data_IF_079698622055
#
_entry.id   IF_079698622055
#
_cell.length_a   1.000
_cell.length_b   1.000
_cell.length_c   1.000
_cell.angle_alpha   90.00
_cell.angle_beta   90.00
_cell.angle_gamma   90.00
#
_symmetry.space_group_name_H-M   'P 1'
#
loop_
_entity.id
_entity.type
_entity.pdbx_description
1 polymer ?
#
# COMPACT_ATOMS: atom_id res chain seq x y z
N UNK A 1 22.68 20.51 36.69
CA UNK A 1 21.63 19.51 36.26
C UNK A 1 20.38 20.07 35.72
N UNK A 2 20.11 19.15 34.76
CA UNK A 2 19.42 19.42 33.58
C UNK A 2 18.12 19.33 34.11
N UNK A 3 17.58 20.44 33.82
CA UNK A 3 15.68 20.30 34.24
C UNK A 3 14.65 20.48 33.28
N UNK A 4 13.34 19.19 33.00
CA UNK A 4 12.71 19.02 32.39
C UNK A 4 11.25 19.57 32.84
N UNK A 5 11.00 20.23 31.88
CA UNK A 5 9.69 20.62 32.49
C UNK A 5 8.38 20.51 31.34
N UNK A 6 7.50 19.96 31.97
CA UNK A 6 6.22 19.36 31.09
C UNK A 6 4.95 19.67 31.13
N UNK A 7 4.38 21.15 30.58
CA UNK A 7 3.59 21.90 30.51
C UNK A 7 2.28 20.73 29.87
N UNK A 8 1.17 20.19 30.70
CA UNK A 8 0.56 19.05 29.70
C UNK A 8 -0.46 20.19 29.51
N UNK A 9 -0.90 21.14 30.04
CA UNK A 9 -2.20 22.44 29.46
C UNK A 9 -1.35 22.73 28.24
N UNK A 10 -0.40 23.18 27.65
CA UNK A 10 0.50 23.80 26.21
C UNK A 10 0.31 22.76 25.31
N UNK A 11 -1.18 21.99 24.79
CA UNK A 11 -0.94 21.51 24.04
C UNK A 11 -0.78 22.13 22.74
N UNK A 12 0.20 21.71 21.50
CA UNK A 12 1.16 22.53 20.44
C UNK A 12 0.40 21.63 19.52
N UNK A 13 0.39 20.01 19.37
CA UNK A 13 -0.07 19.16 18.63
C UNK A 13 -0.63 17.97 19.13
N UNK A 14 -1.21 17.65 17.73
CA UNK A 14 -1.47 16.04 17.70
C UNK A 14 -0.68 14.81 17.55
N UNK A 15 -0.04 13.95 17.63
CA UNK A 15 0.74 12.66 17.12
C UNK A 15 -0.52 12.11 16.30
N UNK A 16 -0.28 12.24 15.42
CA UNK A 16 -1.31 11.01 14.17
C UNK A 16 -1.10 9.54 15.22
N UNK A 17 -1.83 8.51 14.96
CA UNK A 17 -1.64 7.32 14.83
C UNK A 17 -0.81 6.61 13.97
N UNK A 18 -1.15 7.03 13.09
CA UNK A 18 -0.51 6.56 12.18
C UNK A 18 0.82 6.29 11.77
N UNK A 19 1.41 7.25 12.14
CA UNK A 19 3.06 7.22 12.69
C UNK A 19 3.78 5.82 13.12
N UNK A 20 2.32 5.38 13.80
CA UNK A 20 3.21 3.94 14.69
C UNK A 20 2.56 2.83 13.08
N UNK A 21 2.16 3.30 12.08
CA UNK A 21 1.67 2.50 11.04
C UNK A 21 3.21 1.07 10.99
N UNK A 22 2.87 0.38 10.36
CA UNK A 22 4.07 -0.69 9.98
C UNK A 22 3.86 -1.19 8.70
N UNK A 23 5.06 -1.92 7.97
CA UNK A 23 5.04 -2.20 6.75
C UNK A 23 5.40 -3.37 6.65
N UNK A 24 5.19 -4.33 5.19
CA UNK A 24 5.48 -5.45 5.33
C UNK A 24 5.83 -5.61 3.86
N UNK A 25 6.76 -5.86 3.18
CA UNK A 25 7.53 -5.90 2.32
C UNK A 25 7.67 -7.22 1.44
N UNK A 26 7.65 -7.99 0.43
CA UNK A 26 8.34 -9.11 -0.16
C UNK A 26 10.16 -9.03 -0.10
N UNK A 27 10.42 -8.85 1.13
CA UNK A 27 11.70 -8.93 1.57
C UNK A 27 12.43 -9.97 2.59
N UNK A 28 13.03 -11.18 1.83
CA UNK A 28 13.43 -12.02 2.62
C UNK A 28 12.34 -12.88 3.20
N UNK A 29 12.44 -13.45 4.36
CA UNK A 29 11.28 -13.86 5.61
C UNK A 29 10.17 -12.30 5.90
N UNK A 30 10.16 -11.60 5.74
CA UNK A 30 8.87 -10.82 6.28
C UNK A 30 8.08 -11.22 5.77
N UNK A 31 7.30 -11.70 4.68
CA UNK A 31 6.09 -12.57 4.50
C UNK A 31 5.83 -13.80 4.06
N UNK A 32 7.18 -14.39 3.36
CA UNK A 32 6.50 -16.09 3.33
C UNK A 32 7.71 -16.35 4.94
N UNK A 33 7.29 -17.20 5.31
CA UNK A 33 7.67 -17.62 6.57
C UNK A 33 8.11 -17.00 8.30
N UNK A 34 7.51 -15.84 7.66
CA UNK A 34 7.28 -14.75 8.36
C UNK A 34 5.70 -14.21 9.12
N UNK A 35 4.84 -13.51 8.27
CA UNK A 35 4.03 -13.11 8.72
C UNK A 35 2.65 -14.58 7.73
N UNK A 36 3.09 -15.10 7.00
CA UNK A 36 2.71 -15.96 6.51
C UNK A 36 3.11 -17.29 5.47
N UNK A 37 2.82 -18.30 6.47
CA UNK A 37 3.14 -19.90 6.24
C UNK A 37 2.06 -20.83 5.45
N UNK A 38 1.24 -20.13 4.61
CA UNK A 38 0.08 -21.28 3.84
C UNK A 38 -0.67 -21.80 5.20
N UNK A 39 -2.08 -21.98 5.09
CA UNK A 39 -3.13 -22.75 5.34
C UNK A 39 -2.94 -24.30 5.77
N UNK A 40 -2.07 -25.01 4.98
CA UNK A 40 -1.93 -26.07 5.43
C UNK A 40 -0.23 -26.46 6.30
N UNK A 41 0.37 -25.70 6.69
CA UNK A 41 1.31 -25.65 7.41
C UNK A 41 1.49 -26.57 8.77
N UNK A 42 2.75 -27.18 9.25
CA UNK A 42 2.46 -27.51 10.35
C UNK A 42 2.36 -26.26 11.79
N UNK A 43 3.09 -25.23 11.36
CA UNK A 43 3.32 -23.93 11.75
C UNK A 43 1.82 -23.35 12.05
N UNK A 44 1.73 -22.90 13.81
CA UNK A 44 0.24 -22.79 14.05
C UNK A 44 -0.26 -21.48 13.49
N UNK A 45 -0.96 -21.42 12.32
CA UNK A 45 -1.89 -20.26 11.84
C UNK A 45 -3.40 -20.17 11.90
N UNK A 46 -4.01 -19.40 11.13
CA UNK A 46 -5.27 -19.08 10.93
C UNK A 46 -5.35 -17.70 9.39
N UNK A 47 -5.76 -19.07 8.57
CA UNK A 47 -5.91 -18.71 7.36
C UNK A 47 -4.74 -18.60 6.87
N UNK A 48 -3.60 -19.02 6.88
CA UNK A 48 -1.96 -19.07 6.50
C UNK A 48 -1.89 -17.64 7.17
N UNK A 49 -1.88 -16.93 7.94
CA UNK A 49 -1.43 -16.19 9.01
C UNK A 49 -0.91 -16.88 10.15
N UNK A 50 0.49 -16.44 10.08
CA UNK A 50 0.92 -17.03 11.80
C UNK A 50 0.42 -16.36 13.32
N UNK A 51 -0.12 -17.32 14.15
CA UNK A 51 -0.68 -17.18 14.96
C UNK A 51 0.57 -16.71 16.13
N UNK A 52 1.48 -16.81 16.66
CA UNK A 52 2.42 -16.28 17.57
C UNK A 52 2.83 -14.65 16.57
N UNK A 53 3.20 -14.39 15.90
CA UNK A 53 3.23 -12.87 15.16
C UNK A 53 1.91 -11.79 15.06
N UNK A 54 1.09 -12.70 14.89
CA UNK A 54 -0.62 -11.74 14.78
C UNK A 54 -0.69 -11.01 15.91
N UNK A 55 -0.64 -12.68 16.69
CA UNK A 55 -1.11 -12.05 18.40
C UNK A 55 0.06 -10.97 19.07
N UNK A 56 1.44 -10.74 18.41
CA UNK A 56 2.67 -9.96 18.83
C UNK A 56 2.18 -8.58 18.52
N UNK A 57 1.97 -8.38 16.83
CA UNK A 57 1.30 -7.44 16.55
C UNK A 57 0.00 -6.89 16.61
N UNK A 58 -0.90 -7.75 17.13
CA UNK A 58 -1.82 -7.17 18.15
C UNK A 58 -1.37 -5.94 19.73
N UNK A 59 -0.75 -7.00 20.68
CA UNK A 59 -0.32 -6.64 21.55
C UNK A 59 0.38 -5.06 21.46
N UNK A 60 0.71 -4.59 20.43
CA UNK A 60 1.19 -3.52 20.02
C UNK A 60 -0.05 -2.67 19.37
N UNK A 61 -0.72 -3.36 18.98
CA UNK A 61 -2.02 -2.84 18.59
C UNK A 61 -1.51 -1.27 17.16
N UNK A 62 -1.09 -2.17 16.15
CA UNK A 62 -0.57 -1.40 14.76
C UNK A 62 -1.38 -0.65 14.18
N UNK A 63 -1.72 0.86 13.82
CA UNK A 63 -2.74 1.55 13.15
C UNK A 63 -3.08 1.40 12.14
N UNK A 64 -1.95 1.14 11.37
CA UNK A 64 -2.08 0.94 9.65
C UNK A 64 -0.80 -0.09 9.42
N UNK A 65 -1.07 -1.52 8.07
CA UNK A 65 -0.19 -1.97 7.71
C UNK A 65 0.04 -1.41 5.94
N UNK A 66 1.13 -1.23 5.76
CA UNK A 66 1.38 -0.89 4.44
C UNK A 66 1.81 -2.09 3.48
N UNK A 67 1.56 -2.68 2.50
CA UNK A 67 1.74 -3.72 1.89
C UNK A 67 1.88 -3.33 0.01
N UNK A 68 1.99 -3.87 -1.30
CA UNK A 68 3.04 -5.41 -0.97
C UNK A 68 4.79 -4.58 -0.59
N UNK A 69 5.20 -3.87 -0.45
CA UNK A 69 6.45 -3.37 -0.15
C UNK A 69 7.09 -1.66 -0.46
N UNK A 70 7.87 -1.73 -0.42
CA UNK A 70 8.73 -0.77 -1.19
C UNK A 70 9.21 -0.61 -2.42
N UNK A 71 10.76 -0.92 -2.68
CA UNK A 71 10.83 -0.69 -4.10
C UNK A 71 10.37 -2.09 -4.98
N UNK A 72 9.79 -3.40 -4.05
CA UNK A 72 9.24 -3.98 -4.72
C UNK A 72 7.57 -4.03 -5.32
N UNK A 73 7.08 -2.73 -4.42
CA UNK A 73 5.59 -2.45 -5.22
C UNK A 73 5.45 -1.84 -6.84
N UNK A 74 6.80 -1.30 -7.10
CA UNK A 74 6.91 -0.67 -7.82
C UNK A 74 7.35 -1.58 -9.42
N UNK A 75 7.53 -3.49 -8.99
CA UNK A 75 8.02 -4.62 -10.03
C UNK A 75 6.42 -5.10 -9.55
N UNK A 76 5.71 -5.18 -8.75
CA UNK A 76 4.44 -5.99 -8.25
C UNK A 76 2.95 -5.76 -9.42
N UNK A 77 2.87 -6.83 -10.08
CA UNK A 77 1.30 -7.47 -10.63
C UNK A 77 1.02 -7.48 -10.12
N UNK A 78 -0.06 -6.86 -9.40
CA UNK A 78 -1.18 -7.62 -8.83
C UNK A 78 -2.11 -8.49 -8.90
N UNK A 79 -2.51 -9.12 -9.87
CA UNK A 79 -3.13 -10.00 -10.92
C UNK A 79 -2.21 -11.02 -10.85
N UNK A 80 -1.03 -11.76 -10.54
CA UNK A 80 -0.22 -12.22 -10.27
C UNK A 80 -0.44 -12.70 -9.00
N UNK A 81 -1.04 -12.09 -8.08
CA UNK A 81 -1.38 -12.61 -6.24
C UNK A 81 -2.67 -13.05 -6.17
N UNK A 82 -3.79 -12.99 -7.06
CA UNK A 82 -4.95 -13.24 -6.76
C UNK A 82 -5.66 -14.91 -7.70
N UNK A 83 -6.66 -14.68 -7.47
CA UNK A 83 -7.11 -16.92 -7.66
C UNK A 83 -6.68 -17.69 -7.01
N UNK A 84 -6.81 -19.01 -7.90
CA UNK A 84 -6.17 -20.03 -6.84
C UNK A 84 -4.79 -20.23 -6.87
N UNK A 85 -4.13 -19.98 -5.70
CA UNK A 85 -2.44 -20.12 -5.76
C UNK A 85 -1.80 -20.99 -6.40
N UNK A 86 -2.75 -22.25 -6.77
CA UNK A 86 -1.62 -22.91 -7.92
C UNK A 86 -1.15 -22.51 -9.35
N UNK A 87 -2.22 -21.87 -9.47
CA UNK A 87 -2.39 -20.91 -10.96
C UNK A 87 -1.63 -19.50 -10.95
N UNK A 88 -1.06 -19.21 -9.73
CA UNK A 88 -0.72 -17.69 -9.39
C UNK A 88 0.63 -18.16 -10.00
N UNK A 89 1.11 -16.47 -11.18
CA UNK A 89 2.25 -16.70 -11.89
C UNK A 89 3.73 -15.99 -11.04
N UNK A 90 4.48 -16.66 -10.78
CA UNK A 90 5.98 -16.65 -10.43
C UNK A 90 6.77 -15.35 -10.70
N UNK A 91 7.19 -14.33 -10.03
CA UNK A 91 8.27 -13.47 -10.43
C UNK A 91 9.72 -13.89 -10.16
N UNK A 92 10.10 -12.87 -10.51
CA UNK A 92 12.22 -13.23 -9.91
C UNK A 92 11.58 -11.66 -8.84
N UNK A 93 12.20 -11.85 -7.44
CA UNK A 93 12.02 -10.29 -6.97
C UNK A 93 13.94 -9.72 -6.94
N UNK A 94 13.59 -8.69 -7.93
CA UNK A 94 14.81 -8.27 -8.99
C UNK A 94 15.44 -7.26 -7.75
N UNK A 95 14.86 -6.62 -6.74
CA UNK A 95 15.46 -5.56 -5.75
C UNK A 95 15.94 -6.60 -4.22
N UNK A 96 15.17 -7.55 -4.16
CA UNK A 96 15.72 -8.76 -2.32
C UNK A 96 16.01 -9.87 -2.94
N UNK A 97 17.43 -9.81 -3.07
CA UNK A 97 17.60 -11.54 -3.92
C UNK A 97 18.03 -11.94 -4.70
N UNK A 98 17.15 -11.36 -5.80
CA UNK A 98 16.92 -12.69 -6.65
C UNK A 98 16.03 -13.74 -6.41
N UNK A 99 15.17 -13.83 -5.56
CA UNK A 99 14.37 -14.74 -5.33
C UNK A 99 13.33 -14.90 -6.02
N UNK A 100 12.59 -16.51 -6.25
CA UNK A 100 11.60 -16.34 -7.28
C UNK A 100 10.22 -15.98 -5.96
N UNK A 101 9.49 -15.56 -6.13
CA UNK A 101 7.93 -15.22 -5.59
C UNK A 101 7.29 -16.05 -5.70
N UNK A 102 6.62 -16.94 -5.19
CA UNK A 102 5.46 -17.59 -5.98
C UNK A 102 3.64 -17.08 -5.80
N UNK A 103 3.70 -15.75 -5.21
CA UNK A 103 2.53 -15.15 -5.11
C UNK A 103 1.93 -15.55 -4.42
N UNK A 104 1.67 -16.46 -3.12
CA UNK A 104 0.38 -17.49 -2.82
C UNK A 104 0.30 -16.07 -1.68
N UNK A 105 0.62 -15.37 -1.19
CA UNK A 105 0.23 -13.94 -0.38
C UNK A 105 0.12 -12.67 -1.75
N UNK A 106 -1.54 -12.68 -1.39
CA UNK A 106 -1.35 -11.57 -2.51
C UNK A 106 -2.57 -10.77 -1.57
N UNK A 107 -3.23 -9.70 -3.14
CA UNK A 107 -4.58 -8.67 -2.18
C UNK A 107 -5.60 -9.81 -0.93
N UNK A 108 -5.84 -10.61 -1.31
CA UNK A 108 -7.14 -11.58 -0.59
C UNK A 108 -6.31 -11.46 1.17
N UNK A 109 -4.75 -12.21 0.65
CA UNK A 109 -4.26 -13.05 1.89
C UNK A 109 -3.78 -11.59 2.74
N UNK A 110 -3.04 -10.37 2.30
CA UNK A 110 -3.26 -8.72 2.72
C UNK A 110 -4.30 -8.79 3.49
N UNK A 111 -5.57 -8.25 3.33
CA UNK A 111 -6.94 -7.75 4.02
C UNK A 111 -7.36 -8.79 4.65
N UNK A 112 -6.93 -10.15 4.78
CA UNK A 112 -7.12 -11.32 5.56
C UNK A 112 -6.46 -11.18 6.61
N UNK A 113 -5.06 -10.51 6.47
CA UNK A 113 -4.09 -10.24 7.16
C UNK A 113 -4.70 -8.86 8.62
N UNK A 114 -5.00 -8.17 7.35
CA UNK A 114 -5.07 -6.22 8.30
C UNK A 114 -6.36 -6.87 9.06
N UNK A 115 -7.74 -7.46 8.58
CA UNK A 115 -8.70 -8.62 8.88
C UNK A 115 -8.16 -9.08 10.58
N UNK A 116 -7.63 -9.86 10.48
CA UNK A 116 -6.78 -10.23 11.99
C UNK A 116 -6.38 -9.38 12.96
N UNK A 117 -5.82 -8.46 12.34
CA UNK A 117 -4.79 -7.52 13.02
C UNK A 117 -5.55 -6.27 13.60
N UNK A 118 -7.22 -6.30 12.83
CA UNK A 118 -7.43 -4.61 13.42
C UNK A 118 -7.63 -3.77 12.75
N UNK A 119 -6.48 -3.39 12.09
CA UNK A 119 -5.99 -1.88 11.65
C UNK A 119 -6.25 -1.97 9.89
N UNK A 120 -5.92 -0.26 10.06
CA UNK A 120 -6.23 0.16 8.61
C UNK A 120 -5.16 -0.13 7.50
N UNK A 121 -5.83 -0.21 6.15
CA UNK A 121 -4.66 -0.53 5.24
C UNK A 121 -4.16 -0.12 4.36
N UNK A 122 -3.31 -0.06 3.79
CA UNK A 122 -2.27 0.86 3.58
C UNK A 122 -1.46 0.33 1.99
N UNK A 123 -2.16 0.57 0.59
CA UNK A 123 -2.11 -0.27 -0.83
C UNK A 123 -0.94 0.33 -1.35
N UNK A 124 0.58 -0.14 -1.84
CA UNK A 124 1.28 0.75 -2.34
C UNK A 124 0.71 0.37 -4.26
N UNK A 125 0.58 0.93 -4.59
CA UNK A 125 0.82 0.94 -6.10
C UNK A 125 1.95 1.14 -6.70
N UNK A 126 1.92 0.18 -8.45
CA UNK A 126 3.17 0.19 -8.87
C UNK A 126 2.98 1.19 -10.37
N UNK A 127 4.03 2.20 -9.95
CA UNK A 127 4.10 3.33 -10.72
C UNK A 127 5.41 3.27 -11.47
N UNK A 128 5.95 2.30 -11.06
CA UNK A 128 7.63 1.75 -11.94
C UNK A 128 7.62 1.20 -13.11
N UNK A 129 7.40 -0.29 -13.05
CA UNK A 129 7.33 -1.19 -14.21
C UNK A 129 5.04 -1.29 -14.80
N UNK A 130 4.40 -1.12 -13.80
CA UNK A 130 2.61 -1.19 -14.02
C UNK A 130 1.99 -0.32 -15.14
N UNK A 131 0.77 -0.07 -15.14
CA UNK A 131 -0.03 1.05 -16.07
C UNK A 131 -0.98 1.56 -15.04
N UNK A 132 -1.39 2.67 -15.86
CA UNK A 132 -2.64 3.34 -15.48
C UNK A 132 -4.10 2.61 -14.69
N UNK A 133 -4.04 1.41 -16.02
CA UNK A 133 -5.19 0.88 -16.26
C UNK A 133 -4.95 -0.44 -14.97
N UNK A 134 -3.60 -1.15 -15.36
CA UNK A 134 -3.74 -1.88 -13.93
C UNK A 134 -3.59 -1.41 -12.21
N UNK A 135 -3.48 -0.41 -12.56
CA UNK A 135 -3.58 0.46 -10.98
C UNK A 135 -5.18 0.88 -11.17
N UNK A 136 -5.94 0.81 -11.90
CA UNK A 136 -7.25 1.40 -11.77
C UNK A 136 -7.97 0.30 -11.91
N UNK A 137 -7.69 -1.04 -12.19
CA UNK A 137 -8.41 -2.04 -12.63
C UNK A 137 -8.08 -3.02 -10.81
N UNK A 138 -7.05 -2.75 -10.22
CA UNK A 138 -6.92 -3.18 -8.73
C UNK A 138 -7.66 -2.46 -7.67
N UNK A 139 -7.72 -0.92 -7.84
CA UNK A 139 -8.67 -0.29 -7.14
C UNK A 139 -9.91 -0.26 -7.16
N UNK A 140 -10.65 -0.99 -8.73
CA UNK A 140 -12.21 -1.19 -8.26
C UNK A 140 -11.87 -2.69 -8.30
N UNK A 141 -11.15 -3.89 -8.03
CA UNK A 141 -11.12 -5.34 -7.78
C UNK A 141 -11.60 -5.45 -6.00
N UNK A 142 -10.48 -4.09 -5.40
CA UNK A 142 -10.72 -4.06 -4.03
C UNK A 142 -12.06 -3.15 -3.45
N UNK A 143 -12.40 -2.40 -4.03
CA UNK A 143 -13.54 -1.24 -3.81
C UNK A 143 -14.57 -0.87 -4.18
N UNK A 144 -14.88 -1.26 -5.28
CA UNK A 144 -16.28 -1.04 -6.39
C UNK A 144 -17.00 -2.56 -5.77
N UNK A 145 -18.19 -1.93 -5.06
CA UNK A 145 -19.44 -2.74 -4.52
C UNK A 145 -20.25 -2.57 -5.51
N UNK A 146 -20.69 -3.80 -6.39
CA UNK A 146 -21.34 -3.70 -7.75
C UNK A 146 -21.38 -4.53 -8.57
N UNK A 147 -21.64 -4.29 -9.67
CA UNK A 147 -21.17 -5.47 -11.23
C UNK A 147 -20.66 -4.69 -11.88
N UNK A 148 -19.36 -5.22 -12.15
CA UNK A 148 -18.41 -4.78 -13.11
C UNK A 148 -17.39 -6.19 -13.30
N UNK A 149 -16.49 -5.96 -14.28
CA UNK A 149 -15.69 -7.42 -14.57
C UNK A 149 -14.56 -7.17 -13.22
N UNK A 150 -14.45 -6.18 -12.93
CA UNK A 150 -13.55 -6.59 -11.65
C UNK A 150 -14.18 -6.97 -10.07
N UNK A 151 -15.10 -6.36 -10.05
CA UNK A 151 -16.03 -7.14 -8.94
C UNK A 151 -16.50 -8.31 -9.05
N UNK A 152 -17.04 -8.64 -9.98
CA UNK A 152 -17.35 -10.28 -10.55
C UNK A 152 -16.05 -10.97 -10.67
N UNK A 153 -14.29 -10.22 -10.57
CA UNK A 153 -13.40 -11.53 -10.58
C UNK A 153 -13.09 -11.26 -9.22
N UNK A 154 -13.29 -10.48 -8.61
CA UNK A 154 -13.29 -10.48 -7.09
C UNK A 154 -14.11 -11.97 -6.25
N UNK A 155 -15.06 -11.83 -6.75
CA UNK A 155 -16.37 -12.70 -6.35
C UNK A 155 -16.00 -14.12 -7.29
N UNK A 156 -15.63 -14.04 -7.80
CA UNK A 156 -15.40 -15.51 -8.34
C UNK A 156 -14.12 -15.69 -7.90
N UNK A 157 -13.08 -15.27 -6.96
CA UNK A 157 -12.26 -15.56 -6.54
C UNK A 157 -12.23 -15.67 -4.80
N UNK A 158 -13.51 -15.62 -4.74
CA UNK A 158 -13.86 -16.16 -3.42
C UNK A 158 -14.56 -15.13 -2.37
N UNK A 159 -14.39 -13.77 -2.73
CA UNK A 159 -14.39 -12.82 -1.84
C UNK A 159 -15.84 -11.89 -2.65
N UNK A 160 -17.15 -11.82 -1.87
CA UNK A 160 -18.08 -11.03 -2.69
C UNK A 160 -17.85 -9.49 -2.27
N UNK A 161 -17.52 -9.34 -0.94
CA UNK A 161 -17.84 -7.83 -0.68
C UNK A 161 -17.02 -7.04 -0.87
N UNK A 162 -16.70 -5.85 -1.24
CA UNK A 162 -15.78 -4.50 -1.35
C UNK A 162 -14.93 -4.72 -0.58
N UNK A 163 -13.81 -4.53 0.06
CA UNK A 163 -12.73 -3.79 0.77
C UNK A 163 -12.68 -2.69 0.93
N UNK A 164 -12.49 -2.34 2.16
CA UNK A 164 -11.66 -0.85 2.54
C UNK A 164 -10.44 -0.39 1.83
N UNK A 165 -9.97 0.63 1.38
CA UNK A 165 -8.85 1.08 0.97
C UNK A 165 -8.21 2.20 2.06
N UNK A 166 -8.07 2.16 3.24
CA UNK A 166 -7.77 3.67 3.89
C UNK A 166 -6.81 4.55 3.45
N UNK A 167 -5.61 3.66 2.34
CA UNK A 167 -4.20 4.61 2.18
C UNK A 167 -3.90 4.02 0.76
N UNK A 168 -3.47 4.25 -0.09
CA UNK A 168 -3.22 4.32 -1.58
C UNK A 168 -1.69 4.95 -1.93
N UNK A 169 -0.54 4.23 -1.87
CA UNK A 169 0.90 4.76 -2.22
C UNK A 169 0.30 5.08 -3.53
N UNK A 170 0.70 6.02 -4.37
CA UNK A 170 0.82 6.23 -6.06
C UNK A 170 2.70 6.28 -6.45
N UNK A 171 3.33 5.38 -6.29
CA UNK A 171 4.40 5.16 -6.39
C UNK A 171 5.13 4.95 -4.98
N UNK A 172 6.40 4.37 -5.10
CA UNK A 172 7.43 4.27 -4.10
C UNK A 172 8.62 4.47 -4.50
N UNK A 173 9.66 5.42 -3.86
CA UNK A 173 10.97 5.90 -3.93
C UNK A 173 11.32 6.12 -5.33
N UNK A 174 10.45 6.79 -6.43
CA UNK A 174 10.28 7.21 -7.87
C UNK A 174 11.40 7.53 -8.16
N UNK A 175 12.09 8.37 -7.36
CA UNK A 175 13.44 9.09 -7.74
C UNK A 175 14.82 7.86 -7.47
N UNK A 176 14.50 6.51 -7.52
CA UNK A 176 15.11 4.94 -7.76
C UNK A 176 14.35 4.05 -7.54
N UNK A 177 14.27 3.06 -7.11
CA UNK A 177 13.63 2.21 -7.45
C UNK A 177 12.36 1.65 -7.90
N UNK A 178 11.84 2.82 -7.93
CA UNK A 178 10.57 2.97 -8.35
C UNK A 178 10.15 3.87 -9.56
N UNK A 179 11.68 3.81 -10.17
CA UNK A 179 11.97 4.13 -11.67
C UNK A 179 12.80 5.21 -12.32
N UNK A 180 13.45 5.22 -11.43
CA UNK A 180 14.54 6.21 -11.26
C UNK A 180 14.32 7.61 -11.96
N UNK A 181 13.27 8.52 -11.56
CA UNK A 181 12.33 8.95 -12.39
C UNK A 181 12.65 11.02 -11.60
N UNK A 182 13.05 11.85 -12.52
CA UNK A 182 13.33 13.07 -11.63
C UNK A 182 11.68 13.69 -11.15
N UNK A 183 11.92 14.79 -10.64
CA UNK A 183 10.58 15.00 -9.30
C UNK A 183 9.21 15.68 -10.36
N UNK A 184 9.79 16.60 -11.69
CA UNK A 184 8.44 16.87 -12.82
C UNK A 184 8.18 15.95 -13.19
N UNK A 185 8.77 14.68 -13.80
CA UNK A 185 8.24 13.74 -14.51
C UNK A 185 7.53 12.91 -13.40
N UNK A 186 8.18 12.80 -12.29
CA UNK A 186 7.10 12.00 -10.95
C UNK A 186 6.01 12.49 -11.36
N UNK A 187 6.36 14.27 -10.49
CA UNK A 187 4.79 14.54 -10.21
C UNK A 187 3.97 14.84 -11.66
N UNK A 188 4.37 14.39 -12.64
CA UNK A 188 3.13 14.48 -14.22
C UNK A 188 2.64 13.66 -14.09
N UNK A 189 3.12 12.15 -13.81
CA UNK A 189 2.85 10.93 -13.90
C UNK A 189 2.06 10.32 -12.44
N UNK A 190 2.81 11.19 -11.49
CA UNK A 190 1.51 11.21 -10.19
C UNK A 190 0.16 11.45 -10.06
N UNK A 191 -0.22 13.30 -11.08
CA UNK A 191 -1.47 13.97 -11.53
C UNK A 191 -1.98 12.18 -12.30
N UNK A 192 -1.47 11.36 -13.34
CA UNK A 192 -2.13 10.99 -14.69
C UNK A 192 -2.37 9.96 -13.43
N UNK A 193 -1.68 9.02 -12.87
CA UNK A 193 -2.44 8.18 -12.08
C UNK A 193 -3.12 8.03 -10.64
N UNK A 194 -3.04 8.87 -9.91
CA UNK A 194 -3.80 9.41 -9.06
C UNK A 194 -5.52 9.71 -9.58
N UNK A 195 -5.55 10.09 -10.83
CA UNK A 195 -6.72 10.53 -11.45
C UNK A 195 -7.71 8.84 -11.39
N UNK A 196 -7.10 8.00 -11.50
CA UNK A 196 -7.72 6.72 -11.79
C UNK A 196 -7.88 6.11 -10.67
N UNK A 197 -6.95 6.30 -9.34
CA UNK A 197 -7.23 5.92 -7.70
C UNK A 197 -8.81 6.40 -7.74
N UNK A 198 -9.96 6.06 -7.97
CA UNK A 198 -11.12 6.70 -7.72
C UNK A 198 -11.72 6.22 -6.58
N UNK A 199 -12.80 7.17 -5.62
CA UNK A 199 -13.25 6.63 -4.61
C UNK A 199 -14.51 6.08 -5.37
N UNK A 200 -15.25 5.16 -4.92
CA UNK A 200 -16.61 4.21 -5.63
C UNK A 200 -17.64 4.82 -4.18
N UNK A 201 -19.19 4.88 -4.99
CA UNK A 201 -20.06 5.18 -4.02
C UNK A 201 -20.39 4.35 -2.97
N UNK A 202 -20.19 4.65 -2.03
CA UNK A 202 -20.81 3.27 -0.67
C UNK A 202 -19.77 3.10 -0.23
N UNK A 203 -18.22 3.18 -0.38
CA UNK A 203 -16.86 2.96 0.33
C UNK A 203 -16.33 4.37 0.61
N UNK A 204 -16.13 4.34 1.99
CA UNK A 204 -14.77 4.92 2.46
C UNK A 204 -14.13 5.85 1.12
N UNK A 205 -13.72 6.84 1.28
CA UNK A 205 -12.69 7.47 0.61
C UNK A 205 -11.62 7.56 0.56
N UNK A 206 -10.81 6.89 -0.12
CA UNK A 206 -9.30 6.60 -0.32
C UNK A 206 -8.31 7.60 0.04
N UNK A 207 -7.48 7.85 0.71
CA UNK A 207 -6.47 8.98 1.00
C UNK A 207 -5.17 8.45 0.14
N UNK A 208 -4.60 9.12 -0.90
CA UNK A 208 -3.63 9.06 -1.96
C UNK A 208 -2.36 9.86 -1.76
N UNK A 209 -1.41 9.17 -0.96
CA UNK A 209 0.09 9.35 -0.81
C UNK A 209 0.46 9.41 -2.05
N UNK A 210 1.69 10.36 -2.04
CA UNK A 210 2.90 10.74 -2.74
C UNK A 210 4.34 10.24 -2.82
N UNK A 211 4.97 9.85 -3.59
CA UNK A 211 5.74 10.13 -3.22
C UNK A 211 6.86 11.04 -2.53
N UNK A 212 7.59 10.92 -1.29
CA UNK A 212 8.05 12.01 -1.22
C UNK A 212 10.12 11.80 -1.49
N UNK A 213 10.84 12.58 -0.88
CA UNK A 213 12.34 12.99 -1.38
C UNK A 213 12.77 11.70 -0.84
N UNK A 214 14.34 11.60 -0.95
CA UNK A 214 14.67 10.83 -0.12
C UNK A 214 16.24 11.74 0.67
N UNK A 215 15.98 11.40 1.92
CA UNK A 215 16.58 12.07 3.42
C UNK A 215 16.13 13.35 3.07
N UNK A 216 17.10 14.15 2.88
CA UNK A 216 17.02 16.09 2.82
C UNK A 216 16.94 16.19 1.67
N UNK A 217 16.70 15.69 0.34
CA UNK A 217 16.21 16.22 -0.91
C UNK A 217 15.26 17.24 -1.03
N UNK A 218 15.16 18.18 -0.31
CA UNK A 218 14.12 19.53 -0.46
C UNK A 218 13.90 19.79 -1.85
N UNK A 219 14.42 19.88 -2.60
CA UNK A 219 14.42 19.83 -3.98
C UNK A 219 13.05 19.19 -4.71
N UNK A 220 13.31 17.51 -4.63
CA UNK A 220 12.65 16.58 -4.93
C UNK A 220 10.93 17.10 -4.70
N UNK A 221 10.92 17.51 -3.10
CA UNK A 221 9.64 17.84 -2.54
C UNK A 221 9.18 18.97 -2.98
N UNK A 222 9.98 20.07 -3.18
CA UNK A 222 9.62 21.44 -3.65
C UNK A 222 9.20 21.18 -5.11
N UNK A 223 9.65 20.53 -6.02
CA UNK A 223 9.27 20.72 -7.60
C UNK A 223 8.04 19.61 -7.50
N UNK A 224 7.94 18.27 -6.68
CA UNK A 224 6.80 17.63 -6.88
C UNK A 224 5.55 17.65 -6.57
N UNK A 225 5.82 19.01 -5.62
CA UNK A 225 4.90 19.81 -4.93
C UNK A 225 4.23 21.21 -6.06
N UNK A 226 5.10 21.50 -6.55
CA UNK A 226 5.21 22.68 -7.53
C UNK A 226 3.89 22.44 -9.25
N UNK A 227 4.86 20.63 -9.33
CA UNK A 227 4.25 20.13 -10.65
C UNK A 227 2.95 19.55 -10.60
N UNK A 228 2.59 19.27 -8.93
CA UNK A 228 1.28 18.52 -8.55
C UNK A 228 -0.29 19.69 -8.42
N UNK A 229 0.19 20.61 -8.18
CA UNK A 229 -0.26 21.85 -7.42
C UNK A 229 -1.04 22.33 -8.66
N UNK A 230 -2.36 22.56 -8.62
CA UNK A 230 -2.92 23.44 -9.78
C UNK A 230 -3.67 24.49 -8.92
N UNK A 231 -3.62 26.08 -9.44
CA UNK A 231 -4.01 26.90 -8.69
C UNK A 231 -5.73 26.96 -9.40
N UNK A 232 -6.51 27.23 -8.83
CA UNK A 232 -7.66 27.75 -8.74
C UNK A 232 -9.11 27.08 -9.98
N UNK A 233 -8.80 25.12 -9.63
CA UNK A 233 -9.44 24.82 -10.32
C UNK A 233 -10.23 24.02 -9.32
N UNK A 234 -11.70 24.43 -8.71
CA UNK A 234 -12.63 23.62 -7.87
C UNK A 234 -12.75 22.41 -8.75
N UNK A 235 -12.63 21.43 -7.56
CA UNK A 235 -13.34 19.74 -8.11
C UNK A 235 -12.25 18.94 -8.48
N UNK A 236 -11.02 19.77 -8.43
CA UNK A 236 -9.82 18.60 -8.58
C UNK A 236 -9.51 17.51 -8.26
N UNK A 237 -9.43 16.38 -9.35
CA UNK A 237 -9.04 15.25 -8.96
C UNK A 237 -7.47 15.33 -9.22
N UNK A 238 -7.01 15.70 -8.19
CA UNK A 238 -5.09 15.81 -8.65
C UNK A 238 -4.35 16.18 -7.55
N UNK A 239 -5.13 16.22 -5.98
CA UNK A 239 -4.55 16.30 -4.74
C UNK A 239 -4.11 15.04 -4.20
N UNK A 240 -2.72 15.08 -3.40
CA UNK A 240 -2.35 14.15 -3.01
C UNK A 240 -2.99 14.66 -1.07
N UNK A 241 -3.24 13.04 -0.30
CA UNK A 241 -3.73 13.93 1.11
C UNK A 241 -2.74 13.53 1.50
N UNK A 242 -0.92 13.30 0.99
CA UNK A 242 -0.26 13.16 2.11
C UNK A 242 0.87 12.56 1.42
N UNK A 243 2.40 12.61 1.70
CA UNK A 243 3.99 12.84 0.75
C UNK A 243 4.47 11.59 1.93
N UNK A 244 5.04 10.51 1.08
CA UNK A 244 5.92 9.78 2.17
C UNK A 244 6.95 10.23 2.32
N UNK A 245 8.05 9.79 3.94
CA UNK A 245 9.21 10.31 4.07
C UNK A 245 10.07 9.14 4.32
#
# INVERSE_FOLDING_TARGET
>A
MAKLVINAERKLSHINKELQGHFSEHLGRCIYEGLYVGENSEIPNVNGMRTDVVEALKQIRIPVLRWPGGCFADEYHWKDGIGPKEGRKKIVNTHWGGVVEDNSFGTHEFFELCRQLGCETYINGNMGSGTVQEMSEWVEYMTFEGVSPMADLRTKNGHKEAWTVDYFGVGNENWGCGGNMNPDFYGNMYRRYQTYVRNYAGNKPIKKIACGANVDDYEWTEEVMKTTFRRNEPGQHGFMDGLSL
#
